data_IF_968762140272
#
_entry.id   IF_968762140272
#
_cell.length_a   1.000
_cell.length_b   1.000
_cell.length_c   1.000
_cell.angle_alpha   90.00
_cell.angle_beta   90.00
_cell.angle_gamma   90.00
#
_symmetry.space_group_name_H-M   'P 1'
#
loop_
_entity.id
_entity.type
_entity.pdbx_description
1 polymer ?
#
# COMPACT_ATOMS: atom_id res chain seq x y z
N UNK A 1 -29.44 -12.13 20.77
CA UNK A 1 -28.41 -11.96 19.85
C UNK A 1 -28.18 -10.21 20.63
N UNK A 2 -26.54 -10.17 20.13
CA UNK A 2 -26.33 -8.68 20.90
C UNK A 2 -26.44 -7.77 20.54
N UNK A 3 -27.44 -7.24 21.41
CA UNK A 3 -27.61 -5.42 21.67
C UNK A 3 -27.18 -4.37 22.14
N UNK A 4 -26.95 -3.23 21.29
CA UNK A 4 -26.55 -2.23 21.60
C UNK A 4 -26.70 -1.89 23.03
N UNK A 5 -25.32 -1.29 23.48
CA UNK A 5 -25.25 -1.00 25.11
C UNK A 5 -24.89 -1.79 26.01
N UNK A 6 -25.20 -2.72 25.33
CA UNK A 6 -24.94 -4.39 26.74
C UNK A 6 -23.51 -4.68 26.64
N UNK A 7 -22.90 -5.95 27.27
CA UNK A 7 -21.47 -6.21 27.46
C UNK A 7 -21.85 -7.53 27.47
N UNK A 8 -20.98 -8.29 26.58
CA UNK A 8 -21.18 -9.93 26.85
C UNK A 8 -19.98 -10.34 27.36
N UNK A 9 -20.00 -11.60 27.70
CA UNK A 9 -18.28 -12.72 28.22
C UNK A 9 -18.10 -13.39 26.32
N UNK A 10 -17.09 -13.07 25.64
CA UNK A 10 -16.87 -13.95 25.21
C UNK A 10 -15.42 -14.15 24.57
N UNK A 11 -14.73 -15.21 23.82
CA UNK A 11 -13.59 -15.82 23.67
C UNK A 11 -13.29 -15.06 21.93
N UNK A 12 -12.27 -14.63 21.61
CA UNK A 12 -11.94 -14.22 20.25
C UNK A 12 -11.20 -15.61 19.92
N UNK A 13 -11.93 -15.76 18.75
CA UNK A 13 -11.31 -17.10 17.57
C UNK A 13 -10.27 -16.45 16.57
N UNK A 14 -10.10 -15.35 16.10
CA UNK A 14 -9.25 -14.75 14.79
C UNK A 14 -9.48 -13.57 14.89
N UNK A 15 -8.94 -12.90 13.35
CA UNK A 15 -9.36 -11.52 13.29
C UNK A 15 -9.85 -11.49 12.02
N UNK A 16 -10.56 -9.84 11.54
CA UNK A 16 -11.25 -9.56 10.43
C UNK A 16 -9.99 -9.16 9.26
N UNK A 17 -10.34 -8.90 7.86
CA UNK A 17 -9.33 -8.63 7.49
C UNK A 17 -8.79 -7.00 7.41
N UNK A 18 -9.66 -6.42 8.43
CA UNK A 18 -9.45 -4.87 9.25
C UNK A 18 -8.96 -4.81 10.51
N UNK A 19 -8.30 -6.13 11.34
CA UNK A 19 -7.42 -6.26 12.24
C UNK A 19 -8.68 -6.26 13.39
N UNK A 20 -9.41 -6.67 13.24
CA UNK A 20 -10.89 -6.68 13.98
C UNK A 20 -10.89 -8.23 15.06
N UNK A 21 -10.73 -8.71 16.17
CA UNK A 21 -11.06 -9.23 16.77
C UNK A 21 -12.03 -10.38 16.41
N UNK A 22 -12.78 -11.51 15.96
CA UNK A 22 -13.70 -12.29 16.07
C UNK A 22 -13.84 -13.15 17.01
N UNK A 23 -15.38 -12.65 17.53
CA UNK A 23 -16.17 -13.37 18.89
C UNK A 23 -17.57 -13.82 17.99
N UNK A 24 -17.64 -14.83 18.48
CA UNK A 24 -19.48 -15.47 18.38
C UNK A 24 -20.57 -14.82 20.14
N UNK A 25 -21.31 -14.66 19.89
CA UNK A 25 -22.54 -14.18 20.97
C UNK A 25 -23.55 -14.69 20.45
N UNK A 26 -24.14 -15.44 21.07
CA UNK A 26 -25.49 -16.56 20.12
C UNK A 26 -25.55 -16.52 19.12
N UNK A 27 -24.64 -17.01 19.02
CA UNK A 27 -24.04 -17.52 17.21
C UNK A 27 -23.84 -16.67 16.05
N UNK A 28 -24.19 -15.41 16.81
CA UNK A 28 -23.63 -14.02 16.19
C UNK A 28 -22.27 -13.36 15.79
N UNK A 29 -22.13 -13.20 14.40
CA UNK A 29 -20.25 -12.67 15.03
C UNK A 29 -20.27 -11.48 15.56
N UNK A 30 -19.47 -11.26 16.06
CA UNK A 30 -19.24 -9.61 17.11
C UNK A 30 -17.66 -9.83 16.48
N UNK A 31 -17.60 -8.31 16.27
CA UNK A 31 -16.16 -7.59 15.48
C UNK A 31 -15.62 -6.67 16.56
N UNK A 32 -14.59 -7.20 17.21
CA UNK A 32 -14.17 -6.62 18.40
C UNK A 32 -12.95 -5.97 18.53
N UNK A 33 -13.08 -4.08 18.49
CA UNK A 33 -11.59 -3.76 18.61
C UNK A 33 -10.80 -4.14 19.67
N UNK A 34 -9.67 -4.14 19.36
CA UNK A 34 -8.27 -4.26 19.83
C UNK A 34 -8.35 -5.41 20.56
N UNK A 35 -8.78 -6.11 20.38
CA UNK A 35 -9.00 -8.14 20.88
C UNK A 35 -7.83 -8.97 19.87
N UNK A 36 -7.21 -9.93 21.06
CA UNK A 36 -6.65 -10.69 20.28
C UNK A 36 -6.91 -12.10 20.38
N UNK A 37 -7.16 -12.78 19.08
CA UNK A 37 -7.06 -14.28 19.25
C UNK A 37 -6.61 -14.53 20.87
N UNK A 38 -7.69 -15.80 20.99
CA UNK A 38 -7.39 -16.90 22.29
C UNK A 38 -7.83 -15.74 23.47
N UNK A 39 -8.34 -15.01 23.67
CA UNK A 39 -8.65 -13.47 24.45
C UNK A 39 -9.95 -14.11 25.23
N UNK A 40 -10.39 -14.02 26.70
CA UNK A 40 -11.23 -14.01 27.19
C UNK A 40 -11.64 -12.82 27.62
N UNK A 41 -12.68 -12.07 26.96
CA UNK A 41 -12.78 -10.68 27.75
C UNK A 41 -14.65 -10.38 27.60
N UNK A 42 -15.03 -9.09 28.24
CA UNK A 42 -16.24 -8.84 28.57
C UNK A 42 -15.95 -7.71 26.91
N UNK A 43 -17.01 -7.89 26.19
CA UNK A 43 -16.99 -6.99 24.75
C UNK A 43 -18.44 -6.83 25.19
N UNK A 44 -18.04 -4.91 24.80
CA UNK A 44 -19.08 -3.82 24.97
C UNK A 44 -19.79 -3.81 23.50
N UNK A 45 -20.73 -4.08 23.38
CA UNK A 45 -21.57 -3.59 21.88
C UNK A 45 -21.64 -2.22 21.71
N UNK A 46 -21.58 -1.69 20.63
CA UNK A 46 -21.29 -0.84 19.91
C UNK A 46 -22.05 -0.07 19.21
N UNK A 47 -22.41 -1.32 18.26
CA UNK A 47 -23.05 -1.27 16.97
C UNK A 47 -23.98 -2.72 16.68
N UNK A 48 -25.16 -2.64 16.71
CA UNK A 48 -25.71 -4.23 16.35
C UNK A 48 -26.42 -4.01 15.09
N UNK A 49 -25.98 -5.09 14.12
CA UNK A 49 -26.40 -5.27 13.03
C UNK A 49 -27.46 -6.90 12.65
N UNK A 50 -28.28 -6.35 11.89
CA UNK A 50 -29.02 -8.13 11.37
C UNK A 50 -28.19 -9.17 11.04
N UNK A 51 -26.79 -9.49 11.01
CA UNK A 51 -26.29 -10.57 10.85
C UNK A 51 -24.57 -10.49 11.63
N UNK A 52 -24.44 -9.06 11.90
CA UNK A 52 -22.86 -9.16 12.93
C UNK A 52 -23.13 -8.23 13.83
N UNK A 53 -22.36 -7.73 14.71
CA UNK A 53 -22.22 -6.77 15.77
C UNK A 53 -20.84 -5.96 15.62
N UNK A 54 -20.38 -5.12 16.48
CA UNK A 54 -19.06 -4.28 16.23
C UNK A 54 -19.09 -3.87 17.42
N UNK A 55 -17.92 -4.45 18.80
CA UNK A 55 -18.02 -4.21 20.25
C UNK A 55 -16.18 -3.85 20.15
N UNK A 56 -15.93 -3.28 21.42
CA UNK A 56 -14.60 -3.29 21.97
C UNK A 56 -14.39 -4.23 23.20
N UNK A 57 -13.67 -4.39 23.76
CA UNK A 57 -13.07 -5.31 25.18
C UNK A 57 -12.93 -4.15 25.71
N UNK A 58 -13.73 -4.72 27.16
CA UNK A 58 -13.77 -3.55 28.03
C UNK A 58 -12.84 -4.32 29.48
N UNK A 59 -12.78 -5.48 29.28
CA UNK A 59 -12.19 -5.51 30.60
C UNK A 59 -11.76 -7.08 29.51
N UNK A 60 -10.27 -7.79 30.07
CA UNK A 60 -9.74 -8.85 29.48
C UNK A 60 -9.48 -9.46 30.49
N UNK A 61 -9.72 -10.84 30.95
CA UNK A 61 -9.51 -11.83 31.94
C UNK A 61 -8.47 -12.82 31.56
N UNK A 62 -8.31 -13.44 30.43
CA UNK A 62 -7.32 -13.83 30.09
C UNK A 62 -6.46 -13.42 28.89
N UNK A 63 -5.84 -12.70 28.85
CA UNK A 63 -4.44 -12.05 28.19
C UNK A 63 -4.04 -12.95 27.07
N UNK A 64 -4.07 -12.33 25.65
CA UNK A 64 -3.01 -13.29 25.16
C UNK A 64 -1.59 -13.54 25.08
N UNK A 65 -0.99 -14.30 25.44
CA UNK A 65 0.95 -14.32 25.60
C UNK A 65 1.00 -13.44 24.42
N UNK A 66 0.62 -12.83 23.34
CA UNK A 66 1.31 -11.94 22.49
C UNK A 66 0.76 -10.64 22.65
N UNK A 67 0.02 -10.30 23.20
CA UNK A 67 -0.37 -8.97 23.93
C UNK A 67 0.90 -8.41 24.46
N UNK A 68 0.63 -7.17 23.65
CA UNK A 68 2.17 -6.07 23.80
C UNK A 68 1.56 -4.82 24.61
N UNK A 69 1.74 -3.93 25.25
CA UNK A 69 1.53 -2.27 25.41
C UNK A 69 2.16 -1.47 23.98
N UNK A 70 1.28 -1.18 23.58
CA UNK A 70 1.21 -0.24 22.37
C UNK A 70 2.52 1.20 22.38
N UNK A 71 3.59 0.31 21.72
CA UNK A 71 4.71 1.89 21.73
C UNK A 71 4.75 3.31 20.78
N UNK A 72 3.35 3.37 20.64
CA UNK A 72 2.93 4.70 19.80
C UNK A 72 1.98 5.34 20.78
N UNK A 73 2.42 6.59 21.01
CA UNK A 73 1.02 7.23 22.18
C UNK A 73 0.27 7.57 21.42
N UNK A 74 0.01 7.34 19.84
CA UNK A 74 -0.90 7.67 18.77
C UNK A 74 -2.25 6.77 18.88
N UNK A 75 -1.79 5.77 18.90
CA UNK A 75 -2.64 4.18 18.68
C UNK A 75 -3.32 4.16 19.42
N UNK A 76 -4.54 3.93 18.46
CA UNK A 76 -6.03 3.93 18.87
C UNK A 76 -6.56 5.20 18.45
N UNK A 77 -5.99 6.34 18.44
CA UNK A 77 -6.87 7.35 17.84
C UNK A 77 -6.00 7.85 16.69
N UNK A 78 -4.83 7.85 15.80
CA UNK A 78 -4.61 7.58 14.66
C UNK A 78 -5.11 6.81 14.32
N UNK A 79 -5.61 6.62 12.51
CA UNK A 79 -5.91 5.57 11.98
C UNK A 79 -5.03 4.80 11.03
N UNK A 80 -3.72 5.15 11.38
CA UNK A 80 -2.41 4.31 10.62
C UNK A 80 -2.11 2.97 10.67
N UNK A 81 -2.51 2.59 12.29
CA UNK A 81 -1.81 1.06 12.69
C UNK A 81 -2.92 0.91 13.31
N UNK A 82 -3.04 -0.65 13.15
CA UNK A 82 -4.57 -1.88 13.81
C UNK A 82 -3.50 -2.77 14.50
N UNK A 83 -2.22 -3.11 14.84
CA UNK A 83 -1.72 -3.99 15.50
C UNK A 83 -0.45 -4.18 15.96
N UNK A 84 -0.48 -2.69 16.62
CA UNK A 84 0.19 -1.88 17.81
C UNK A 84 0.27 -2.89 19.05
N UNK A 85 -0.90 -3.41 19.41
CA UNK A 85 -1.20 -4.23 21.03
C UNK A 85 -1.12 -5.33 20.93
N UNK A 86 -0.72 -6.13 19.32
CA UNK A 86 0.34 -7.57 19.49
C UNK A 86 1.90 -7.55 19.25
N UNK A 87 2.54 -8.57 19.83
CA UNK A 87 3.79 -8.86 19.13
C UNK A 87 3.99 -9.01 17.69
N UNK A 88 5.19 -8.97 17.42
CA UNK A 88 5.70 -9.48 15.90
C UNK A 88 4.80 -10.90 15.59
N UNK A 89 4.89 -11.84 16.15
CA UNK A 89 4.82 -13.16 16.31
C UNK A 89 3.23 -13.10 15.81
N UNK A 90 2.47 -12.96 16.52
CA UNK A 90 1.17 -13.02 16.14
C UNK A 90 0.77 -11.89 15.16
N UNK A 91 1.01 -10.64 14.77
CA UNK A 91 1.15 -10.44 13.78
C UNK A 91 1.15 -10.57 12.36
N UNK A 92 2.25 -11.41 12.37
CA UNK A 92 2.92 -12.56 11.11
C UNK A 92 1.99 -13.56 10.91
N UNK A 93 1.71 -14.12 11.83
CA UNK A 93 0.95 -15.30 11.66
C UNK A 93 -0.97 -14.98 11.27
N UNK A 94 -1.39 -13.89 12.11
CA UNK A 94 -2.37 -13.36 11.56
C UNK A 94 -2.57 -13.36 9.95
N UNK A 95 -1.67 -12.35 9.37
CA UNK A 95 -1.83 -12.07 8.16
C UNK A 95 -1.23 -13.18 7.30
N UNK A 96 -0.52 -13.96 7.45
CA UNK A 96 -0.24 -15.66 6.88
C UNK A 96 -1.67 -16.19 7.17
N UNK A 97 -2.24 -16.44 7.56
CA UNK A 97 -3.66 -16.99 8.11
C UNK A 97 -4.39 -16.77 6.97
N UNK A 98 -4.67 -15.31 6.97
CA UNK A 98 -5.70 -14.25 6.38
C UNK A 98 -5.13 -14.60 4.69
N UNK A 99 -3.80 -15.11 4.36
CA UNK A 99 -3.69 -15.15 3.11
C UNK A 99 -4.36 -16.69 2.79
N UNK A 100 -3.94 -17.94 3.42
CA UNK A 100 -3.92 -18.92 3.71
C UNK A 100 -5.91 -18.97 3.87
N UNK A 101 -6.72 -18.53 4.49
CA UNK A 101 -8.22 -18.57 4.43
C UNK A 101 -8.67 -17.78 3.55
N UNK A 102 -8.30 -17.01 3.07
CA UNK A 102 -8.96 -16.01 1.50
C UNK A 102 -8.78 -17.24 0.25
N UNK A 103 -7.65 -18.19 -0.13
CA UNK A 103 -7.14 -18.74 -1.10
C UNK A 103 -8.08 -19.82 -0.91
N UNK A 104 -8.40 -20.46 0.60
CA UNK A 104 -9.01 -21.88 0.55
C UNK A 104 -10.49 -21.44 0.35
N UNK A 105 -10.73 -20.14 0.92
CA UNK A 105 -12.52 -20.58 1.58
C UNK A 105 -12.81 -19.48 0.43
N UNK A 106 -12.08 -18.57 -0.56
CA UNK A 106 -12.91 -17.93 -1.33
C UNK A 106 -11.94 -18.48 -2.54
N UNK A 107 -10.85 -18.90 -3.26
CA UNK A 107 -10.08 -19.25 -4.11
C UNK A 107 -10.21 -20.80 -4.51
N UNK A 108 -10.85 -21.38 -3.54
CA UNK A 108 -10.69 -22.84 -3.51
C UNK A 108 -10.03 -23.81 -3.68
N UNK A 109 -8.57 -22.98 -3.57
CA UNK A 109 -7.00 -23.83 -3.59
C UNK A 109 -7.00 -24.19 -2.52
N UNK A 110 -6.17 -25.28 -2.89
CA UNK A 110 -5.61 -25.87 -1.13
C UNK A 110 -4.35 -25.72 -1.06
N UNK A 111 -3.57 -24.45 -2.07
CA UNK A 111 -1.94 -24.41 -2.43
C UNK A 111 -1.84 -23.78 -1.07
N UNK A 112 -0.70 -24.15 -0.25
CA UNK A 112 -0.14 -23.68 0.95
C UNK A 112 0.83 -22.64 1.00
N UNK A 113 0.47 -21.47 1.69
CA UNK A 113 1.40 -20.41 2.01
C UNK A 113 2.47 -20.70 2.70
N UNK A 114 3.52 -20.65 1.81
CA UNK A 114 4.92 -21.00 2.19
C UNK A 114 5.60 -20.29 3.25
N UNK A 115 5.33 -18.97 3.62
CA UNK A 115 5.38 -18.43 4.71
C UNK A 115 5.17 -16.75 4.59
N UNK A 116 5.51 -16.44 5.49
CA UNK A 116 5.16 -14.48 5.71
C UNK A 116 6.80 -14.21 5.43
N UNK A 117 7.01 -13.76 4.25
CA UNK A 117 8.48 -12.62 4.27
C UNK A 117 8.48 -11.58 4.86
N UNK A 118 9.16 -10.99 5.73
CA UNK A 118 9.37 -9.79 6.43
C UNK A 118 10.57 -9.14 7.16
N UNK A 119 10.24 -7.70 7.18
CA UNK A 119 11.50 -6.61 7.56
C UNK A 119 11.98 -6.17 8.64
N UNK A 120 12.05 -5.11 8.83
CA UNK A 120 12.11 -4.20 9.96
C UNK A 120 10.70 -3.68 10.12
N UNK A 121 10.25 -3.48 11.27
CA UNK A 121 8.68 -3.49 11.65
C UNK A 121 8.79 -1.60 11.93
N UNK A 122 9.55 -1.07 12.20
CA UNK A 122 9.88 0.36 12.47
C UNK A 122 10.47 1.26 11.37
N UNK A 123 10.20 2.60 11.18
CA UNK A 123 10.74 3.41 9.76
C UNK A 123 10.51 3.12 8.92
N UNK A 124 9.91 2.04 8.38
CA UNK A 124 10.29 1.26 6.50
C UNK A 124 9.57 2.33 5.77
N UNK A 125 8.48 2.80 6.12
CA UNK A 125 7.57 3.75 5.31
C UNK A 125 8.14 5.23 4.51
N UNK A 126 8.69 5.02 3.58
CA UNK A 126 9.06 6.11 2.80
C UNK A 126 8.96 7.63 2.37
N UNK A 127 7.12 7.33 1.98
CA UNK A 127 6.47 8.27 1.85
C UNK A 127 5.33 8.67 2.86
N UNK A 128 4.96 9.55 2.98
CA UNK A 128 4.09 9.93 4.34
C UNK A 128 3.14 11.17 3.40
N UNK A 129 2.07 11.36 3.66
CA UNK A 129 0.96 12.19 3.42
C UNK A 129 0.53 12.47 4.41
N UNK A 130 0.82 14.02 5.40
CA UNK A 130 0.09 14.30 5.89
C UNK A 130 -1.34 15.25 5.94
N UNK A 131 -2.53 15.56 5.93
CA UNK A 131 -3.33 16.17 6.07
C UNK A 131 -3.24 17.51 7.38
N UNK A 132 -3.24 18.41 6.93
CA UNK A 132 -3.10 19.79 7.57
C UNK A 132 -4.73 20.38 7.80
N UNK A 133 -4.80 20.44 9.35
CA UNK A 133 -6.31 21.14 9.48
C UNK A 133 -6.09 22.49 9.74
N UNK A 134 -7.65 22.96 9.73
CA UNK A 134 -7.78 24.47 9.58
C UNK A 134 -6.99 25.14 10.88
N UNK A 135 -6.53 24.78 11.82
CA UNK A 135 -6.02 25.23 13.02
C UNK A 135 -4.75 25.18 12.96
N UNK A 136 -3.79 24.11 11.55
CA UNK A 136 -2.63 24.28 11.36
C UNK A 136 -1.91 23.10 11.83
N UNK A 137 -2.33 22.08 12.43
CA UNK A 137 -1.98 20.94 12.98
C UNK A 137 -1.61 20.04 11.90
N UNK A 138 -0.14 19.76 12.10
CA UNK A 138 0.15 18.51 10.92
C UNK A 138 0.35 17.34 11.86
N UNK A 139 -0.59 16.26 11.16
CA UNK A 139 -0.79 14.40 11.70
C UNK A 139 -1.63 13.72 10.44
N UNK A 140 -1.95 12.75 11.25
CA UNK A 140 -2.41 11.72 10.54
C UNK A 140 -4.46 11.72 10.78
N UNK A 141 -5.17 11.17 10.03
CA UNK A 141 -6.43 11.61 10.23
C UNK A 141 -6.94 10.26 11.35
N UNK A 142 -7.98 10.50 12.33
CA UNK A 142 -8.67 9.18 13.04
C UNK A 142 -8.96 8.83 12.07
N UNK A 143 -9.20 7.34 12.86
CA UNK A 143 -9.52 6.38 11.79
C UNK A 143 -11.15 6.40 11.72
N UNK A 144 -11.73 6.41 10.37
CA UNK A 144 -13.20 6.78 10.17
C UNK A 144 -13.65 8.40 9.88
N UNK A 145 -12.37 9.12 10.39
CA UNK A 145 -13.03 10.64 10.72
C UNK A 145 -11.78 11.60 9.57
N UNK A 146 -11.56 12.66 9.56
CA UNK A 146 -11.27 13.96 8.88
C UNK A 146 -10.26 14.56 9.86
N UNK A 147 -11.01 14.13 11.17
CA UNK A 147 -10.23 14.62 12.11
C UNK A 147 -8.67 14.62 11.93
N UNK A 148 -7.59 15.40 11.78
CA UNK A 148 -6.51 15.57 12.39
C UNK A 148 -5.89 15.18 13.69
N UNK A 149 -5.43 13.76 13.89
CA UNK A 149 -4.50 13.65 14.87
C UNK A 149 -2.88 14.06 14.81
N UNK A 150 -2.79 15.35 15.73
CA UNK A 150 -1.33 16.06 15.60
C UNK A 150 -0.05 14.82 15.71
N UNK A 151 1.07 14.63 15.48
CA UNK A 151 1.46 13.45 15.56
C UNK A 151 2.94 13.89 14.97
N UNK A 152 4.16 14.32 16.59
CA UNK A 152 5.22 14.44 16.71
C UNK A 152 6.67 13.54 16.07
N UNK A 153 6.08 12.62 16.00
CA UNK A 153 6.68 11.41 15.89
C UNK A 153 6.09 10.13 15.19
N UNK A 154 6.10 9.40 14.18
CA UNK A 154 5.68 8.43 13.93
C UNK A 154 6.75 7.11 13.85
N UNK A 155 6.27 5.68 14.64
CA UNK A 155 7.36 4.97 14.48
C UNK A 155 6.85 3.91 13.34
N UNK A 156 6.26 4.44 12.05
CA UNK A 156 6.40 3.30 10.94
C UNK A 156 6.98 4.85 9.97
N UNK A 157 6.72 5.87 9.84
CA UNK A 157 7.19 6.55 8.84
C UNK A 157 8.64 6.99 8.96
N UNK A 158 9.65 7.13 7.93
CA UNK A 158 11.10 7.29 7.58
C UNK A 158 11.03 9.04 9.13
N UNK A 159 12.24 9.23 10.00
CA UNK A 159 12.64 10.55 10.42
C UNK A 159 11.84 11.90 10.00
N UNK A 160 12.27 11.35 8.94
CA UNK A 160 12.33 12.88 7.50
C UNK A 160 11.22 13.72 7.50
N UNK A 161 10.30 12.64 7.46
CA UNK A 161 8.78 12.99 7.82
C UNK A 161 8.39 13.81 8.74
N UNK A 162 8.51 13.04 9.90
CA UNK A 162 8.44 14.28 10.94
C UNK A 162 8.95 15.18 11.10
N UNK A 163 10.25 15.39 10.75
CA UNK A 163 11.34 16.37 10.81
C UNK A 163 10.64 17.58 9.82
N UNK A 164 10.07 17.45 8.61
CA UNK A 164 9.23 17.83 7.30
C UNK A 164 7.74 18.63 8.36
N UNK A 165 7.09 17.97 8.90
CA UNK A 165 6.02 18.20 9.38
C UNK A 165 5.70 19.17 10.68
N UNK A 166 7.09 18.74 11.27
CA UNK A 166 7.85 20.36 12.58
C UNK A 166 7.98 21.59 11.50
N UNK A 167 8.81 21.21 10.45
CA UNK A 167 9.10 22.44 9.66
C UNK A 167 7.98 23.26 9.12
N UNK A 168 7.11 22.61 8.97
CA UNK A 168 5.71 23.06 7.76
C UNK A 168 4.76 23.75 9.06
N UNK A 169 5.07 23.03 10.48
CA UNK A 169 4.18 23.71 11.72
C UNK A 169 4.89 25.13 11.88
N UNK A 170 6.03 25.10 11.88
CA UNK A 170 7.10 25.97 11.97
C UNK A 170 6.32 27.52 11.12
N UNK A 171 6.41 27.00 9.91
CA UNK A 171 6.62 27.96 9.05
C UNK A 171 4.76 28.42 8.95
N UNK A 172 3.95 27.32 8.68
CA UNK A 172 2.53 28.00 9.35
C UNK A 172 2.34 29.17 10.51
N UNK A 173 2.83 28.81 11.42
CA UNK A 173 2.94 30.00 12.61
C UNK A 173 3.31 30.69 12.57
N UNK A 174 4.58 30.82 12.03
CA UNK A 174 5.62 32.00 12.17
C UNK A 174 5.41 33.18 10.81
N UNK A 175 4.64 32.39 9.69
CA UNK A 175 4.41 33.45 8.56
C UNK A 175 2.57 33.34 8.75
N UNK A 176 1.79 32.90 9.51
CA UNK A 176 0.46 33.11 9.74
C UNK A 176 -0.30 32.95 8.43
N UNK A 177 0.14 32.28 8.07
CA UNK A 177 0.02 31.22 6.68
C UNK A 177 -1.43 30.37 6.82
N UNK A 178 -2.71 30.71 6.18
CA UNK A 178 -3.62 29.98 6.58
C UNK A 178 -3.99 28.74 6.08
N UNK A 179 -4.58 27.97 6.72
CA UNK A 179 -4.72 26.28 6.52
C UNK A 179 -5.90 26.06 6.02
N UNK A 180 -6.16 24.80 4.84
CA UNK A 180 -7.73 25.08 4.39
C UNK A 180 -8.57 24.28 5.29
N UNK A 181 -9.72 24.33 5.32
CA UNK A 181 -10.95 23.86 6.03
C UNK A 181 -11.76 23.57 4.75
N UNK A 182 -12.12 22.37 5.10
CA UNK A 182 -13.18 21.82 3.89
C UNK A 182 -14.07 22.10 4.58
N UNK A 183 -14.50 22.37 5.42
CA UNK A 183 -15.89 22.91 5.46
C UNK A 183 -16.47 23.90 4.90
N UNK A 184 -15.50 24.83 4.78
CA UNK A 184 -15.19 26.43 4.05
C UNK A 184 -15.09 26.34 2.64
N UNK A 185 -14.31 25.31 2.59
CA UNK A 185 -13.25 25.49 1.25
C UNK A 185 -12.33 26.92 1.13
N UNK A 186 -11.79 27.11 2.09
CA UNK A 186 -11.13 28.18 2.52
C UNK A 186 -9.94 28.00 2.89
N UNK A 187 -8.86 28.66 2.60
CA UNK A 187 -6.74 28.83 3.53
C UNK A 187 -6.42 27.93 2.02
N UNK A 188 -5.01 27.81 2.44
CA UNK A 188 -4.33 28.00 1.70
C UNK A 188 -3.60 26.05 2.25
N UNK A 189 -2.87 26.09 2.98
CA UNK A 189 -2.09 24.75 3.18
C UNK A 189 -2.81 23.62 3.31
N UNK A 190 -2.98 22.60 2.59
CA UNK A 190 -3.75 21.44 3.17
C UNK A 190 -3.36 20.21 2.96
N UNK A 191 -2.17 19.84 2.53
CA UNK A 191 -1.23 18.38 2.95
C UNK A 191 0.47 18.83 3.02
N UNK A 192 0.50 17.86 3.63
CA UNK A 192 2.52 17.70 3.36
C UNK A 192 2.64 16.56 2.73
N UNK A 193 3.47 16.14 1.69
CA UNK A 193 3.82 15.60 1.08
C UNK A 193 5.59 15.34 1.55
N UNK A 194 6.48 13.87 1.81
CA UNK A 194 7.24 13.50 1.93
C UNK A 194 7.98 12.45 1.66
N UNK A 195 8.58 12.22 0.69
CA UNK A 195 9.23 10.42 0.41
C UNK A 195 11.19 11.15 0.43
N UNK A 196 11.24 9.70 1.15
CA UNK A 196 12.62 9.24 1.23
C UNK A 196 13.07 8.37 0.52
N UNK A 197 14.14 8.10 -0.33
CA UNK A 197 14.59 6.76 -0.86
C UNK A 197 15.43 6.54 -0.13
N UNK A 198 15.78 5.26 -0.05
CA UNK A 198 17.20 4.12 0.25
C UNK A 198 18.13 5.09 0.94
N UNK A 199 18.72 6.45 0.24
CA UNK A 199 19.71 6.91 0.85
C UNK A 199 19.83 8.07 1.85
N UNK A 200 18.38 7.64 2.57
CA UNK A 200 17.85 8.94 3.37
C UNK A 200 18.06 10.59 2.83
N UNK A 201 17.57 10.51 1.52
CA UNK A 201 17.62 11.93 0.87
C UNK A 201 16.07 12.22 0.42
N UNK A 202 15.30 13.45 0.74
CA UNK A 202 14.31 13.61 1.01
C UNK A 202 13.48 14.92 -0.27
N UNK A 203 12.77 14.21 -0.75
CA UNK A 203 11.54 15.30 -1.87
C UNK A 203 10.76 15.70 -1.06
N UNK A 204 10.31 17.00 -0.96
CA UNK A 204 9.17 17.38 -0.36
C UNK A 204 8.08 18.18 -0.94
N UNK A 205 6.77 18.34 -0.88
CA UNK A 205 5.77 19.08 -1.35
C UNK A 205 4.95 19.33 -0.49
N UNK A 206 4.35 20.75 -1.02
CA UNK A 206 3.59 21.30 -0.33
C UNK A 206 2.11 21.52 -0.79
N UNK A 207 1.37 20.52 -0.45
CA UNK A 207 -0.09 20.61 -1.28
C UNK A 207 -0.78 21.92 -0.62
N UNK A 208 -1.26 22.57 -1.69
CA UNK A 208 -2.01 23.82 -1.56
C UNK A 208 -3.10 24.46 -2.53
N UNK A 209 -4.21 24.72 -1.91
CA UNK A 209 -5.83 25.18 -2.28
C UNK A 209 -5.25 27.18 -3.31
N UNK A 210 -4.07 27.06 -4.30
CA UNK A 210 -4.06 28.07 -4.52
C UNK A 210 -2.70 27.55 -5.45
N UNK A 211 -1.83 29.09 -6.21
CA UNK A 211 -1.15 28.67 -7.01
C UNK A 211 0.35 29.19 -6.30
N UNK A 212 0.29 30.00 -5.20
CA UNK A 212 1.63 30.56 -4.04
C UNK A 212 1.11 30.34 -2.87
N UNK A 213 2.18 30.76 -2.09
CA UNK A 213 2.64 30.54 -0.70
C UNK A 213 3.26 32.11 -0.39
N UNK A 214 3.03 32.77 0.81
CA UNK A 214 3.35 34.03 1.54
C UNK A 214 4.40 33.19 1.79
N UNK A 215 5.92 33.87 1.61
CA UNK A 215 7.23 34.08 2.46
C UNK A 215 7.58 32.27 1.88
N UNK A 216 7.54 32.25 0.52
CA UNK A 216 8.10 31.11 -0.12
C UNK A 216 9.80 30.67 0.62
N UNK A 217 10.33 31.56 0.13
CA UNK A 217 11.93 31.45 0.30
C UNK A 217 12.38 30.87 1.83
N UNK A 218 11.06 31.31 3.04
CA UNK A 218 10.86 31.26 4.16
C UNK A 218 10.59 29.44 4.70
N UNK A 219 9.71 28.91 3.97
CA UNK A 219 9.23 27.35 3.67
C UNK A 219 10.06 27.02 3.40
N UNK A 220 11.17 27.01 2.27
CA UNK A 220 12.37 26.62 1.98
C UNK A 220 13.77 26.51 2.68
N UNK A 221 13.67 27.88 3.67
CA UNK A 221 14.62 27.87 4.53
C UNK A 221 14.88 26.71 5.89
N UNK A 222 13.62 27.11 6.00
CA UNK A 222 12.97 25.61 7.31
C UNK A 222 13.21 24.26 6.93
N UNK A 223 12.36 23.61 5.78
CA UNK A 223 12.54 22.39 5.20
C UNK A 223 14.03 22.39 4.74
N UNK A 224 15.06 23.38 4.19
CA UNK A 224 16.49 22.69 4.06
C UNK A 224 17.40 22.38 5.45
N UNK A 225 16.99 23.82 6.84
CA UNK A 225 17.52 23.30 7.68
C UNK A 225 16.71 21.89 8.55
N UNK A 226 15.63 21.80 7.97
CA UNK A 226 15.07 20.82 8.95
C UNK A 226 15.66 19.42 8.59
N UNK A 227 15.83 19.25 7.07
CA UNK A 227 16.16 18.24 6.36
C UNK A 227 17.67 18.48 5.39
N UNK A 228 18.83 18.38 5.70
CA UNK A 228 20.44 18.48 5.04
C UNK A 228 20.23 18.06 3.87
N UNK A 229 19.57 16.93 3.92
CA UNK A 229 19.41 15.77 2.49
C UNK A 229 18.60 16.09 1.56
N UNK A 230 17.71 16.89 1.99
CA UNK A 230 16.60 17.42 1.03
C UNK A 230 17.45 17.82 -0.55
N UNK A 231 16.62 16.79 -1.45
CA UNK A 231 17.07 17.19 -2.66
C UNK A 231 16.22 18.35 -3.21
N UNK A 232 14.79 18.40 -2.72
CA UNK A 232 13.92 19.48 -3.67
C UNK A 232 12.83 19.95 -2.75
N UNK A 233 12.30 20.97 -2.75
CA UNK A 233 10.82 21.50 -2.45
C UNK A 233 9.99 21.93 -3.14
N UNK A 234 9.12 21.50 -3.18
CA UNK A 234 8.04 21.59 -4.32
C UNK A 234 6.63 21.99 -3.93
N UNK A 235 5.94 22.79 -4.98
CA UNK A 235 4.64 23.23 -4.29
C UNK A 235 3.85 22.62 -5.24
N UNK A 236 2.51 22.13 -4.51
CA UNK A 236 2.01 21.32 -5.44
C UNK A 236 0.15 21.75 -5.42
N UNK A 237 -0.13 21.88 -6.51
CA UNK A 237 -1.51 22.66 -6.79
C UNK A 237 -3.13 21.85 -6.19
N UNK A 238 -3.44 21.53 -5.53
CA UNK A 238 -4.70 21.01 -5.49
C UNK A 238 -6.14 22.28 -5.34
N UNK A 239 -6.56 22.59 -6.07
CA UNK A 239 -7.67 23.50 -5.70
C UNK A 239 -9.44 22.33 -6.19
N UNK A 240 -9.24 21.49 -6.39
CA UNK A 240 -10.67 20.65 -6.06
C UNK A 240 -10.93 19.77 -4.90
N UNK A 241 -12.12 19.92 -4.52
CA UNK A 241 -13.04 19.77 -3.21
C UNK A 241 -12.58 18.19 -3.30
N UNK A 242 -12.16 17.75 -3.28
CA UNK A 242 -12.27 16.25 -3.52
C UNK A 242 -11.15 15.74 -2.19
N UNK A 243 -11.30 14.56 -1.71
CA UNK A 243 -10.48 13.81 -0.62
C UNK A 243 -9.09 13.51 -1.29
N UNK A 244 -9.08 13.58 -2.77
CA UNK A 244 -7.39 13.63 -3.19
C UNK A 244 -6.55 14.55 -2.68
N UNK A 245 -5.92 14.03 -2.51
CA UNK A 245 -4.45 14.86 -1.74
C UNK A 245 -3.38 15.21 -2.55
N UNK A 246 -2.57 14.53 -3.84
CA UNK A 246 -1.92 15.46 -4.92
C UNK A 246 -3.08 16.10 -5.95
N UNK A 247 -1.87 17.28 -6.48
CA UNK A 247 -2.74 18.07 -7.54
C UNK A 247 -2.49 17.32 -8.55
N UNK A 248 -2.62 18.55 -9.69
CA UNK A 248 -2.32 18.48 -11.10
C UNK A 248 -1.45 18.84 -11.50
N UNK A 249 -0.87 19.78 -10.91
CA UNK A 249 -0.13 21.24 -11.09
C UNK A 249 0.76 21.46 -9.79
N UNK A 250 2.53 21.41 -10.57
CA UNK A 250 3.92 21.29 -10.01
C UNK A 250 4.96 22.22 -9.83
N UNK A 251 5.08 22.94 -8.99
CA UNK A 251 5.92 23.83 -9.41
C UNK A 251 7.56 23.86 -8.13
N UNK A 252 8.77 23.98 -8.88
CA UNK A 252 10.13 23.92 -7.66
C UNK A 252 10.06 25.09 -7.41
N UNK A 253 10.30 24.90 -6.21
CA UNK A 253 10.68 26.16 -5.05
C UNK A 253 11.69 26.13 -4.98
N UNK A 254 12.55 24.98 -4.82
CA UNK A 254 14.27 24.98 -4.79
C UNK A 254 14.31 23.18 -4.96
N UNK A 255 15.77 23.31 -5.66
CA UNK A 255 16.21 21.65 -5.92
C UNK A 255 15.82 20.94 -6.70
N UNK A 256 15.33 19.79 -7.09
CA UNK A 256 14.83 19.16 -7.64
C UNK A 256 13.63 19.02 -7.50
N UNK A 257 12.86 18.65 -8.93
CA UNK A 257 11.57 17.86 -9.06
C UNK A 257 11.03 16.40 -8.55
N UNK A 258 12.35 15.61 -8.36
CA UNK A 258 12.28 14.21 -8.70
C UNK A 258 13.09 13.59 -7.21
N UNK A 259 13.29 12.72 -7.48
CA UNK A 259 13.96 11.97 -6.09
C UNK A 259 14.46 10.65 -7.02
N UNK A 260 16.03 10.17 -6.68
CA UNK A 260 16.13 9.40 -7.23
C UNK A 260 16.20 7.58 -5.80
N UNK A 261 16.06 6.99 -6.64
CA UNK A 261 16.36 5.50 -5.87
C UNK A 261 16.35 4.39 -6.59
N UNK A 262 17.17 3.52 -5.84
CA UNK A 262 17.68 1.93 -6.43
C UNK A 262 17.01 1.13 -5.66
N UNK A 263 16.37 0.05 -6.75
CA UNK A 263 15.29 -0.99 -6.14
C UNK A 263 16.24 -2.16 -6.76
N UNK A 264 16.49 -2.64 -6.27
CA UNK A 264 16.71 -4.47 -6.93
C UNK A 264 18.11 -3.87 -7.88
N UNK A 265 18.84 -3.25 -7.50
CA UNK A 265 20.21 -3.11 -8.42
C UNK A 265 19.68 -2.09 -9.71
N UNK A 266 18.82 -1.54 -9.72
CA UNK A 266 17.73 -0.31 -10.45
C UNK A 266 17.94 0.62 -10.35
N UNK A 267 17.95 1.92 -10.96
CA UNK A 267 17.62 3.31 -10.47
C UNK A 267 16.50 3.76 -10.85
N UNK A 268 15.23 4.27 -10.19
CA UNK A 268 14.12 4.93 -11.19
C UNK A 268 13.98 6.31 -10.28
N UNK A 269 13.85 7.17 -11.67
CA UNK A 269 13.25 8.67 -11.21
C UNK A 269 11.85 8.44 -10.24
N UNK A 270 11.86 9.68 -9.39
CA UNK A 270 10.20 9.52 -8.66
C UNK A 270 9.90 11.10 -8.40
N UNK A 271 9.01 11.39 -9.46
CA UNK A 271 8.14 12.80 -8.99
C UNK A 271 7.23 12.66 -7.88
N UNK A 272 6.54 13.67 -7.72
CA UNK A 272 5.49 13.69 -6.48
C UNK A 272 4.25 12.37 -6.94
N UNK A 273 3.51 12.60 -8.04
CA UNK A 273 2.84 11.95 -8.80
C UNK A 273 3.10 10.25 -8.78
N UNK A 274 4.64 10.19 -8.89
CA UNK A 274 4.85 8.63 -9.00
C UNK A 274 4.26 7.40 -8.04
N UNK A 275 3.98 6.40 -8.45
CA UNK A 275 3.52 5.24 -8.00
C UNK A 275 4.94 4.60 -7.22
N UNK A 276 5.36 4.25 -6.22
CA UNK A 276 6.58 3.60 -5.87
C UNK A 276 6.01 2.99 -4.66
N UNK A 277 6.63 1.76 -4.14
CA UNK A 277 6.51 0.73 -2.99
C UNK A 277 6.96 1.77 -1.74
N UNK A 278 6.02 1.76 -0.68
CA UNK A 278 5.86 2.90 0.09
C UNK A 278 7.38 1.93 1.12
N UNK A 279 7.83 0.56 1.56
CA UNK A 279 8.42 0.24 2.22
C UNK A 279 9.04 -0.56 1.09
N UNK A 280 10.60 0.02 1.30
CA UNK A 280 11.84 0.05 0.40
C UNK A 280 12.42 -1.52 -0.19
N UNK A 281 12.41 -1.92 1.51
CA UNK A 281 13.15 -3.02 1.57
C UNK A 281 12.54 -4.54 1.08
N UNK A 282 11.44 -4.16 1.57
CA UNK A 282 10.13 -5.21 1.57
C UNK A 282 9.93 -5.17 0.02
N UNK A 283 9.84 -3.91 -0.72
CA UNK A 283 9.51 -4.20 -2.26
C UNK A 283 11.11 -5.09 -3.24
N UNK A 284 12.08 -4.67 -2.43
CA UNK A 284 12.71 -5.64 -3.15
C UNK A 284 12.70 -7.15 -2.59
N UNK A 285 12.26 -7.50 -1.41
CA UNK A 285 12.15 -8.93 -1.12
C UNK A 285 10.66 -9.45 -2.32
N UNK A 286 9.65 -8.25 -2.03
CA UNK A 286 8.38 -8.94 -3.03
C UNK A 286 8.29 -9.25 -4.48
N UNK A 287 9.47 -8.23 -5.28
CA UNK A 287 10.14 -8.35 -6.35
C UNK A 287 10.82 -9.60 -6.60
N UNK A 288 11.90 -9.63 -5.10
CA UNK A 288 12.48 -10.94 -6.25
C UNK A 288 11.70 -12.68 -5.74
N UNK A 289 10.74 -12.33 -4.85
CA UNK A 289 9.78 -13.24 -4.72
C UNK A 289 8.96 -13.58 -6.05
N UNK A 290 8.48 -12.66 -6.60
CA UNK A 290 7.85 -12.50 -7.71
C UNK A 290 9.09 -12.94 -9.37
N UNK A 291 10.28 -12.69 -9.36
CA UNK A 291 10.90 -13.04 -10.31
C UNK A 291 11.06 -14.82 -10.06
N UNK A 292 11.28 -15.17 -8.65
CA UNK A 292 11.18 -16.48 -8.65
C UNK A 292 10.33 -17.18 -8.85
N UNK A 293 8.86 -17.01 -8.30
CA UNK A 293 7.92 -17.37 -9.00
C UNK A 293 7.56 -17.14 -10.19
N UNK A 294 8.32 -16.84 -11.28
CA UNK A 294 8.20 -16.56 -12.51
C UNK A 294 9.16 -17.69 -13.05
N UNK A 295 10.02 -17.97 -12.12
CA UNK A 295 10.90 -18.87 -12.54
C UNK A 295 11.37 -18.68 -14.26
N UNK A 296 12.21 -17.62 -14.36
CA UNK A 296 12.83 -17.24 -15.54
C UNK A 296 14.21 -17.81 -15.57
N UNK A 297 14.73 -18.16 -16.82
CA UNK A 297 15.80 -18.61 -17.54
C UNK A 297 16.66 -18.07 -18.36
N UNK A 298 16.28 -17.25 -19.14
CA UNK A 298 16.57 -16.26 -20.21
C UNK A 298 16.10 -16.20 -21.45
N UNK A 299 15.15 -16.83 -21.48
CA UNK A 299 14.76 -17.11 -22.88
C UNK A 299 13.30 -17.22 -22.72
N UNK A 300 12.41 -16.74 -21.92
CA UNK A 300 11.13 -16.52 -21.77
C UNK A 300 10.83 -15.23 -22.49
N UNK A 301 9.02 -14.58 -23.00
CA UNK A 301 8.15 -13.62 -22.78
C UNK A 301 7.91 -13.39 -21.99
N UNK A 302 7.86 -12.43 -20.96
CA UNK A 302 6.90 -12.01 -19.96
C UNK A 302 6.10 -10.99 -20.69
N UNK A 303 4.74 -11.02 -20.41
CA UNK A 303 3.76 -9.77 -20.40
C UNK A 303 3.61 -9.55 -18.92
N UNK A 304 4.02 -7.91 -18.64
CA UNK A 304 3.49 -7.25 -17.06
C UNK A 304 2.28 -6.43 -17.60
N UNK A 305 1.44 -6.98 -17.08
CA UNK A 305 0.01 -5.94 -17.19
C UNK A 305 -0.51 -5.37 -15.69
N UNK A 306 -0.50 -3.94 -15.66
CA UNK A 306 -0.68 -3.13 -14.53
C UNK A 306 1.21 -2.42 -14.65
N UNK A 307 2.12 -2.54 -15.44
CA UNK A 307 3.81 -2.33 -15.16
C UNK A 307 3.38 -0.93 -14.37
N UNK A 308 2.80 0.16 -14.12
CA UNK A 308 3.02 0.99 -13.62
C UNK A 308 4.35 1.71 -13.96
N UNK A 309 5.21 2.38 -13.39
CA UNK A 309 6.34 3.23 -14.01
C UNK A 309 7.43 1.65 -14.08
N UNK A 310 6.98 0.39 -14.71
CA UNK A 310 8.05 -0.42 -14.93
C UNK A 310 9.06 -1.12 -13.99
N UNK A 311 8.39 -0.86 -12.44
CA UNK A 311 9.48 -1.75 -11.67
C UNK A 311 9.81 -2.66 -11.65
N UNK A 312 8.73 -3.75 -11.97
CA UNK A 312 8.37 -5.38 -11.86
C UNK A 312 9.21 -5.94 -13.20
N UNK A 313 8.56 -5.03 -14.04
CA UNK A 313 8.71 -4.97 -15.53
C UNK A 313 10.73 -5.25 -15.69
N UNK A 314 11.20 -4.25 -15.28
CA UNK A 314 12.61 -3.62 -15.35
C UNK A 314 13.67 -4.97 -14.70
N UNK A 315 13.15 -4.97 -13.10
CA UNK A 315 13.98 -6.25 -12.64
C UNK A 315 13.38 -7.69 -13.28
N UNK A 316 12.41 -8.08 -13.34
CA UNK A 316 11.89 -9.21 -14.63
C UNK A 316 12.96 -9.29 -15.86
N UNK A 317 12.63 -7.87 -16.77
CA UNK A 317 13.78 -7.90 -17.51
C UNK A 317 15.27 -8.52 -17.90
N UNK A 318 15.95 -8.17 -16.62
CA UNK A 318 17.24 -8.69 -16.50
C UNK A 318 17.14 -9.98 -16.68
N UNK A 319 16.08 -11.16 -16.21
CA UNK A 319 16.28 -12.99 -16.11
C UNK A 319 15.44 -12.96 -17.78
N UNK A 320 14.67 -11.99 -18.51
CA UNK A 320 13.56 -12.22 -19.58
C UNK A 320 14.48 -12.25 -21.07
N UNK A 321 14.27 -13.04 -22.28
CA UNK A 321 14.91 -12.76 -23.11
C UNK A 321 14.25 -11.33 -23.76
N UNK A 322 12.44 -11.41 -23.39
CA UNK A 322 11.85 -9.98 -23.99
C UNK A 322 10.87 -9.56 -22.18
N UNK A 323 10.47 -8.54 -22.03
CA UNK A 323 9.29 -7.65 -21.40
C UNK A 323 8.33 -7.19 -21.69
N UNK A 324 7.39 -7.33 -22.12
CA UNK A 324 6.08 -6.36 -22.89
C UNK A 324 5.55 -6.05 -21.19
N UNK A 325 5.68 -4.35 -20.32
CA UNK A 325 4.59 -3.50 -19.85
C UNK A 325 3.85 -2.98 -20.77
N UNK A 326 2.57 -3.38 -19.82
CA UNK A 326 1.04 -2.76 -20.14
C UNK A 326 0.60 -1.58 -19.05
N UNK A 327 0.23 -0.20 -19.79
CA UNK A 327 0.01 0.85 -18.05
C UNK A 327 -1.17 1.15 -18.62
N UNK A 328 -2.04 1.73 -18.34
CA UNK A 328 -3.74 2.80 -18.53
C UNK A 328 -2.79 4.27 -18.54
N UNK A 329 -1.93 5.08 -17.71
CA UNK A 329 -1.44 5.97 -17.14
C UNK A 329 -0.51 6.60 -18.14
N UNK A 330 -1.02 7.40 -18.72
CA UNK A 330 0.86 8.03 -19.96
C UNK A 330 1.97 8.21 -19.08
N UNK A 331 1.67 9.37 -18.27
CA UNK A 331 2.99 9.42 -17.57
C UNK A 331 3.78 8.40 -16.70
N UNK A 332 2.79 7.31 -16.53
CA UNK A 332 3.55 6.33 -15.77
C UNK A 332 4.17 5.56 -16.89
N UNK A 333 3.88 5.50 -18.27
CA UNK A 333 4.45 4.71 -19.48
C UNK A 333 5.99 5.73 -19.73
N UNK A 334 5.97 6.85 -19.49
CA UNK A 334 6.77 7.97 -19.96
C UNK A 334 7.91 7.63 -18.96
N UNK A 335 7.80 7.50 -17.57
CA UNK A 335 8.58 7.09 -16.60
C UNK A 335 9.15 5.81 -16.50
N UNK A 336 8.25 4.81 -17.01
CA UNK A 336 9.10 3.29 -17.43
C UNK A 336 10.24 3.46 -18.49
N UNK A 337 9.62 4.02 -19.66
CA UNK A 337 10.61 4.32 -20.76
C UNK A 337 11.97 4.68 -20.30
N UNK A 338 11.84 6.04 -19.43
CA UNK A 338 12.91 6.73 -19.00
C UNK A 338 13.94 5.69 -18.35
N UNK A 339 13.15 5.43 -17.44
CA UNK A 339 13.87 4.61 -16.10
C UNK A 339 14.26 2.95 -17.12
N UNK A 340 13.74 2.89 -17.78
CA UNK A 340 14.32 1.45 -18.38
C UNK A 340 15.57 2.38 -19.31
N UNK A 341 15.54 3.12 -20.35
CA UNK A 341 16.93 4.08 -20.87
C UNK A 341 18.09 3.95 -20.09
N UNK A 342 17.96 4.39 -18.80
CA UNK A 342 18.86 5.11 -17.67
C UNK A 342 19.49 3.57 -17.21
N UNK A 343 18.66 2.67 -16.85
CA UNK A 343 19.01 1.25 -16.62
C UNK A 343 20.22 0.32 -18.10
N UNK A 344 19.78 1.11 -19.04
CA UNK A 344 20.03 0.33 -20.20
C UNK A 344 19.60 -1.21 -20.22
N UNK A 345 18.22 -0.77 -20.12
CA UNK A 345 17.23 -2.35 -20.30
C UNK A 345 16.79 -1.99 -21.84
N UNK A 346 17.40 -2.67 -22.72
CA UNK A 346 17.32 -2.68 -24.23
C UNK A 346 16.02 -3.85 -24.76
N UNK A 347 15.77 -4.76 -23.79
CA UNK A 347 14.55 -5.81 -24.32
C UNK A 347 13.27 -5.85 -23.68
N UNK A 348 12.86 -4.60 -23.20
CA UNK A 348 11.51 -4.29 -22.80
C UNK A 348 10.99 -2.98 -23.68
N UNK A 349 9.46 -3.58 -23.88
CA UNK A 349 8.82 -2.90 -24.15
C UNK A 349 7.44 -2.02 -23.73
N UNK A 350 6.96 -0.84 -23.81
CA UNK A 350 5.93 -0.57 -23.04
C UNK A 350 4.84 -0.08 -24.22
N UNK A 351 3.41 -0.27 -23.59
CA UNK A 351 2.17 -0.06 -23.99
C UNK A 351 1.22 0.57 -23.22
N UNK A 352 0.75 1.90 -23.68
CA UNK A 352 -0.02 2.55 -23.08
C UNK A 352 -1.70 2.56 -23.44
N UNK A 353 -2.13 1.62 -22.55
CA UNK A 353 -3.55 1.51 -22.86
C UNK A 353 -4.44 0.53 -21.60
N UNK A 354 -5.81 0.55 -21.34
CA UNK A 354 -6.29 -0.52 -20.83
C UNK A 354 -6.09 -1.45 -20.36
N UNK A 355 -5.87 -2.40 -19.44
CA UNK A 355 -5.62 -4.17 -19.58
C UNK A 355 -6.54 -4.82 -20.27
N UNK A 356 -7.26 -4.46 -19.82
CA UNK A 356 -8.47 -5.68 -20.46
C UNK A 356 -8.20 -5.08 -22.13
N UNK A 357 -7.85 -4.29 -22.91
CA UNK A 357 -8.05 -3.86 -24.10
C UNK A 357 -6.67 -3.92 -24.78
N UNK A 358 -5.35 -4.00 -23.99
CA UNK A 358 -3.92 -4.06 -23.92
C UNK A 358 -3.81 -5.63 -24.40
N UNK A 359 -4.65 -6.60 -23.13
CA UNK A 359 -4.45 -8.27 -22.97
C UNK A 359 -5.50 -8.33 -24.42
N UNK A 360 -6.24 -8.21 -24.72
CA UNK A 360 -6.50 -8.68 -25.90
C UNK A 360 -6.26 -8.20 -27.14
N UNK A 361 -5.82 -7.18 -27.21
CA UNK A 361 -5.24 -6.91 -28.46
C UNK A 361 -3.74 -7.39 -28.93
N UNK A 362 -3.20 -7.91 -27.94
CA UNK A 362 -2.08 -9.16 -27.94
C UNK A 362 -2.55 -10.27 -27.98
N UNK A 363 -3.61 -10.71 -27.66
CA UNK A 363 -3.88 -11.94 -27.86
C UNK A 363 -4.67 -12.09 -29.19
N UNK A 364 -5.27 -11.42 -29.69
CA UNK A 364 -5.18 -10.96 -30.97
C UNK A 364 -4.34 -11.04 -32.01
N UNK A 365 -3.26 -10.44 -31.59
CA UNK A 365 -1.97 -10.61 -32.21
C UNK A 365 -1.28 -11.39 -32.34
N UNK A 366 -1.82 -12.69 -31.71
CA UNK A 366 -1.43 -14.19 -31.73
C UNK A 366 -0.01 -13.91 -30.72
N UNK A 367 0.13 -12.81 -29.38
CA UNK A 367 1.08 -12.89 -28.77
C UNK A 367 0.53 -14.37 -27.58
N UNK A 368 1.91 -14.80 -27.32
CA UNK A 368 1.95 -16.06 -26.58
C UNK A 368 3.15 -15.85 -25.23
N UNK A 369 3.00 -15.32 -24.28
CA UNK A 369 4.25 -15.05 -23.93
C UNK A 369 4.11 -16.25 -22.49
N UNK A 370 5.13 -17.01 -22.31
CA UNK A 370 5.77 -17.99 -21.36
C UNK A 370 5.48 -17.26 -20.40
N UNK A 371 5.32 -16.42 -20.18
CA UNK A 371 4.94 -15.80 -18.16
C UNK A 371 3.68 -14.68 -18.74
N UNK A 372 3.01 -14.71 -17.36
CA UNK A 372 2.22 -13.64 -17.57
C UNK A 372 2.30 -12.85 -15.93
N UNK A 373 3.29 -11.31 -15.51
CA UNK A 373 2.78 -11.05 -14.37
C UNK A 373 1.15 -10.28 -14.28
N UNK A 374 1.23 -10.37 -12.94
CA UNK A 374 -0.10 -8.77 -12.92
C UNK A 374 0.29 -8.38 -11.34
N UNK A 375 -0.28 -7.04 -11.57
CA UNK A 375 -0.02 -6.38 -10.25
C UNK A 375 -1.18 -5.39 -10.06
N UNK A 376 -2.50 -6.09 -10.21
CA UNK A 376 -3.34 -4.69 -10.36
C UNK A 376 -3.89 -4.08 -9.13
N UNK A 377 -4.41 -3.33 -9.37
CA UNK A 377 -4.80 -2.31 -7.63
C UNK A 377 -6.02 -3.29 -7.14
N UNK A 378 -6.02 -2.87 -5.73
CA UNK A 378 -6.89 -3.63 -4.77
C UNK A 378 -8.72 -4.02 -5.42
N UNK A 379 -8.78 -3.68 -6.57
CA UNK A 379 -10.37 -4.52 -7.27
C UNK A 379 -10.05 -5.58 -7.10
N UNK A 380 -8.56 -6.06 -7.94
CA UNK A 380 -8.38 -7.28 -9.03
C UNK A 380 -8.46 -7.01 -9.88
N UNK A 381 -8.03 -8.32 -10.71
CA UNK A 381 -8.72 -8.34 -11.92
C UNK A 381 -10.12 -8.09 -12.44
N UNK A 382 -10.54 -7.54 -13.71
CA UNK A 382 -11.84 -7.65 -14.31
C UNK A 382 -11.94 -9.21 -15.04
N UNK A 383 -13.34 -9.77 -14.78
CA UNK A 383 -13.05 -11.07 -15.62
C UNK A 383 -13.06 -11.20 -17.29
N UNK A 384 -12.56 -10.02 -17.89
CA UNK A 384 -12.24 -9.36 -19.21
C UNK A 384 -10.98 -9.67 -19.60
N UNK A 385 -10.17 -9.20 -18.24
CA UNK A 385 -8.42 -9.84 -18.07
C UNK A 385 -8.27 -10.77 -18.22
N UNK A 386 -9.05 -11.55 -16.97
CA UNK A 386 -8.75 -12.80 -17.21
C UNK A 386 -8.99 -13.63 -18.25
N UNK A 387 -9.85 -13.80 -18.58
CA UNK A 387 -10.20 -14.30 -20.07
C UNK A 387 -9.81 -14.11 -20.86
N UNK A 388 -8.92 -12.68 -21.13
CA UNK A 388 -8.23 -12.25 -22.46
C UNK A 388 -6.37 -13.04 -21.83
N UNK A 389 -6.31 -12.53 -20.74
CA UNK A 389 -4.93 -13.63 -19.90
C UNK A 389 -4.90 -14.70 -20.26
N UNK A 390 -5.75 -15.61 -20.01
CA UNK A 390 -6.01 -17.11 -19.94
C UNK A 390 -5.99 -17.56 -21.60
N UNK A 391 -6.52 -16.83 -22.43
CA UNK A 391 -6.53 -17.08 -23.98
C UNK A 391 -5.35 -17.01 -24.23
N UNK A 392 -4.08 -16.20 -24.50
CA UNK A 392 -2.86 -15.96 -24.53
C UNK A 392 -1.83 -17.24 -23.88
N UNK A 393 -2.76 -18.52 -23.16
CA UNK A 393 -2.12 -19.65 -22.99
C UNK A 393 -0.84 -19.40 -22.03
N UNK A 394 -0.22 -18.43 -21.22
CA UNK A 394 1.11 -18.28 -20.37
C UNK A 394 1.28 -19.88 -19.37
N UNK A 395 2.22 -20.53 -19.77
CA UNK A 395 2.68 -21.73 -18.82
C UNK A 395 2.44 -21.22 -17.39
N UNK A 396 2.99 -20.27 -16.98
CA UNK A 396 2.98 -19.43 -15.99
C UNK A 396 2.44 -18.06 -15.53
N UNK A 397 1.39 -17.96 -14.70
CA UNK A 397 0.69 -16.59 -13.95
C UNK A 397 1.64 -16.24 -12.92
N UNK A 398 2.16 -15.13 -13.10
CA UNK A 398 2.67 -14.49 -11.13
C UNK A 398 1.94 -14.01 -11.09
N UNK A 399 0.73 -13.57 -9.71
CA UNK A 399 -0.26 -12.79 -9.02
C UNK A 399 0.55 -11.91 -7.90
N UNK A 400 0.93 -10.73 -7.95
CA UNK A 400 1.11 -10.07 -6.87
C UNK A 400 -0.19 -9.33 -6.77
N UNK A 401 -0.57 -9.23 -5.04
CA UNK A 401 -1.70 -8.54 -4.90
C UNK A 401 -1.28 -7.91 -3.40
N UNK A 402 -2.24 -6.69 -3.24
CA UNK A 402 -2.38 -6.12 -2.08
C UNK A 402 -3.74 -5.99 -1.19
N UNK A 403 -4.71 -7.46 -1.81
CA UNK A 403 -5.73 -7.93 -1.40
C UNK A 403 -5.92 -9.53 -1.32
N UNK A 404 -5.64 -10.12 -0.12
CA UNK A 404 -5.67 -11.78 -0.76
C UNK A 404 -7.10 -11.90 -0.74
N UNK A 405 -8.48 -11.75 -0.82
CA UNK A 405 -9.83 -11.87 -1.21
C UNK A 405 -9.94 -11.85 -2.47
N UNK A 406 -10.14 -10.26 -3.05
CA UNK A 406 -9.28 -10.38 -4.50
C UNK A 406 -8.47 -11.19 -5.45
N UNK A 407 -7.36 -11.57 -4.37
CA UNK A 407 -6.41 -12.39 -5.34
C UNK A 407 -7.52 -13.89 -5.40
N UNK A 408 -8.05 -14.10 -4.42
CA UNK A 408 -8.05 -15.73 -3.82
C UNK A 408 -9.71 -15.50 -4.86
N UNK A 409 -10.80 -14.59 -4.92
CA UNK A 409 -11.45 -14.75 -6.44
C UNK A 409 -11.14 -14.96 -8.02
N UNK A 410 -10.06 -14.28 -7.89
CA UNK A 410 -8.88 -14.34 -9.23
C UNK A 410 -8.40 -15.54 -9.64
N UNK A 411 -7.81 -16.07 -8.61
CA UNK A 411 -7.34 -17.47 -8.73
C UNK A 411 -8.33 -18.60 -8.92
N UNK A 412 -9.67 -18.49 -8.15
CA UNK A 412 -10.94 -19.23 -8.86
C UNK A 412 -11.26 -18.90 -10.26
N UNK A 413 -11.25 -18.07 -10.67
CA UNK A 413 -11.82 -17.19 -12.16
C UNK A 413 -10.56 -17.84 -13.05
N UNK A 414 -9.22 -17.87 -12.63
CA UNK A 414 -8.34 -18.63 -13.74
C UNK A 414 -8.57 -20.00 -13.04
N UNK A 415 -8.57 -20.80 -12.17
CA UNK A 415 -8.90 -22.50 -11.95
C UNK A 415 -10.22 -22.67 -12.87
N UNK A 416 -11.26 -22.04 -13.58
CA UNK A 416 -11.98 -22.19 -14.55
C UNK A 416 -11.47 -21.73 -15.80
N UNK A 417 -10.51 -21.65 -15.95
CA UNK A 417 -9.85 -21.06 -17.50
C UNK A 417 -8.48 -22.18 -17.45
N UNK A 418 -8.29 -23.24 -16.38
CA UNK A 418 -7.49 -24.60 -16.57
C UNK A 418 -6.15 -23.88 -15.97
N UNK A 419 -5.72 -23.48 -14.34
CA UNK A 419 -4.63 -22.81 -14.16
C UNK A 419 -4.92 -23.38 -12.66
N UNK A 420 -3.70 -23.41 -12.15
CA UNK A 420 -3.71 -24.55 -10.94
C UNK A 420 -2.59 -23.00 -10.02
N UNK A 421 -3.25 -22.75 -8.90
CA UNK A 421 -2.13 -21.64 -8.22
C UNK A 421 -1.37 -22.90 -7.30
N UNK A 422 0.08 -23.07 -7.52
CA UNK A 422 0.93 -24.04 -7.30
C UNK A 422 1.82 -22.90 -5.99
N UNK A 423 2.12 -22.16 -6.00
CA UNK A 423 2.79 -21.81 -5.04
C UNK A 423 1.70 -20.39 -4.22
N UNK A 424 2.35 -19.94 -3.17
CA UNK A 424 1.71 -18.88 -2.77
C UNK A 424 2.59 -18.18 -1.14
N UNK A 425 3.12 -17.18 -1.80
CA UNK A 425 4.39 -16.57 -0.19
C UNK A 425 3.22 -14.97 0.07
N UNK A 426 3.63 -14.85 1.39
CA UNK A 426 2.56 -13.51 2.13
C UNK A 426 3.72 -12.58 2.50
N UNK A 427 3.54 -11.44 1.94
CA UNK A 427 4.82 -10.38 2.70
C UNK A 427 4.06 -9.26 3.29
N UNK A 428 5.19 -8.88 4.04
CA UNK A 428 4.75 -8.27 5.32
C UNK A 428 5.41 -6.38 4.52
N UNK A 429 4.44 -5.95 3.94
CA UNK A 429 4.75 -4.67 3.26
C UNK A 429 4.24 -4.07 4.21
N UNK A 430 3.73 -4.04 4.75
CA UNK A 430 2.90 -2.85 6.08
C UNK A 430 2.78 -3.53 7.81
N UNK A 431 3.86 -3.97 7.89
CA UNK A 431 4.42 -3.99 9.71
C UNK A 431 3.30 -2.99 10.36
N UNK A 432 2.80 -3.41 11.64
CA UNK A 432 1.85 -2.20 11.63
C UNK A 432 0.50 -2.60 11.65
N UNK A 433 -0.06 -2.98 10.51
CA UNK A 433 -1.23 -2.66 9.65
C UNK A 433 -1.50 -4.10 9.24
N UNK A 434 -3.08 -3.98 9.10
CA UNK A 434 -3.39 -5.34 8.99
C UNK A 434 -3.52 -5.79 7.29
N UNK A 435 -2.32 -5.02 6.86
CA UNK A 435 -2.45 -5.17 5.18
C UNK A 435 -1.46 -6.31 5.13
N UNK A 436 -1.49 -6.80 4.13
CA UNK A 436 -0.29 -7.95 3.59
C UNK A 436 -0.51 -7.89 2.31
N UNK A 437 0.83 -8.20 1.75
CA UNK A 437 1.10 -8.52 0.07
C UNK A 437 1.24 -10.22 0.08
N UNK A 438 1.01 -10.37 -1.46
CA UNK A 438 0.93 -11.86 -1.70
C UNK A 438 1.77 -12.10 -3.15
N UNK A 439 2.49 -13.01 -2.81
CA UNK A 439 2.71 -13.14 -4.58
C UNK A 439 2.24 -14.80 -4.92
N UNK A 440 1.42 -15.40 -5.80
CA UNK A 440 0.62 -16.45 -5.95
C UNK A 440 1.30 -16.64 -7.41
N UNK A 441 2.17 -18.05 -7.53
CA UNK A 441 1.92 -18.88 -8.80
C UNK A 441 0.98 -19.95 -9.30
N UNK A 442 0.54 -19.16 -10.65
CA UNK A 442 -0.86 -20.20 -10.79
C UNK A 442 0.15 -21.05 -12.59
N UNK A 443 0.10 -21.90 -12.88
CA UNK A 443 0.34 -23.02 -13.72
C UNK A 443 -0.64 -23.45 -14.43
N UNK A 444 -0.47 -23.41 -15.68
CA UNK A 444 -1.71 -24.45 -16.71
C UNK A 444 -1.68 -25.64 -16.76
N UNK A 445 -2.91 -26.18 -15.85
CA UNK A 445 -3.37 -27.27 -16.17
C UNK A 445 -3.31 -27.96 -17.08
N UNK A 446 -2.31 -29.28 -17.73
CA UNK A 446 -2.24 -29.93 -18.79
C UNK A 446 -3.03 -30.82 -19.21
#
# INVERSE_FOLDING_TARGET
MPEKNKTYRARIEGYTSEGLGVARIDGQAVFVHRALRGEDCDVLILKALKNAAFGKAVRVYAPSPHRVEPDCPYYGRCGGCDFRHMDREEELEAKRQRVQDALRRIGGSDVTVEGILSGAPLHYRNKSQYPVSADGQVGFYKARSHQVIPVDCCRIQKPQADAAAEALRRYIRECGVPCYDERTRRGLVRHLYVRTNSAGQSLVCVLVNGRKLPREDTLVSFMRQALPNAVGVVLGVNTQPTGAVLGSEYRTLWGADVLEDTLCGLSFRLSVPSFYQVNHDMAEVLYDTAVDFAGLTGHETVLDLYCGAGTITQVMARRAARVIGAEIVPEAIADARENARRNGIENVEFFCGDAAAAAADFAAKGLRPDVQCVDPPRKGLSPEVVAAAASMAPQRIVYVSCDPATLARDVKRFAQAGYAAVRAAAVDMFPGTANVETVARLERCV
#
